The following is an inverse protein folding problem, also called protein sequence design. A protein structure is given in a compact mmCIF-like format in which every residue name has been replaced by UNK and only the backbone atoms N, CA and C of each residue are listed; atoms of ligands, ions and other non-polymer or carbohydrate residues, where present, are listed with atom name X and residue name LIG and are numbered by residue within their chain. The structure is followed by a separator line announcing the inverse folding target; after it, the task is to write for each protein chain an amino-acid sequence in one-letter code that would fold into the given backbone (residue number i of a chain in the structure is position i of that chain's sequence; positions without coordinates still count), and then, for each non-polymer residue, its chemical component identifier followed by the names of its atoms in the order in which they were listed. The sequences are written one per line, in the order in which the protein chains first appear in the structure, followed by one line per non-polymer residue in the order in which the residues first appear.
data_IF_960551350005
#
_entry.id   IF_960551350005
#
_cell.length_a   1.000
_cell.length_b   1.000
_cell.length_c   1.000
_cell.angle_alpha   90.00
_cell.angle_beta   90.00
_cell.angle_gamma   90.00
#
_symmetry.space_group_name_H-M   'P 1'
#
loop_
_entity.id
_entity.type
_entity.pdbx_description
1 polymer ?
#
# COMPACT_ATOMS: atom_id res chain seq x y z
N UNK A 1 -4.71 2.29 -20.69
CA UNK A 1 -4.07 2.65 -19.16
C UNK A 1 -4.47 1.10 -18.48
N UNK A 2 -5.07 0.53 -19.07
CA UNK A 2 -5.75 -0.85 -18.51
C UNK A 2 -4.12 -2.07 -18.80
N UNK A 3 -3.36 -1.75 -20.36
CA UNK A 3 -2.57 -2.22 -20.60
C UNK A 3 -1.32 -1.70 -19.55
N UNK A 4 -1.08 -0.53 -18.67
CA UNK A 4 -0.31 -0.28 -17.96
C UNK A 4 -0.01 -0.82 -16.81
N UNK A 5 -1.48 -0.95 -16.17
CA UNK A 5 -1.75 -1.36 -15.29
C UNK A 5 -1.17 -2.61 -14.68
N UNK A 6 -1.40 -3.50 -15.97
CA UNK A 6 -1.00 -5.18 -16.23
C UNK A 6 0.57 -5.02 -16.08
N UNK A 7 1.11 -3.64 -16.84
CA UNK A 7 2.58 -4.11 -16.90
C UNK A 7 3.42 -3.82 -15.72
N UNK A 8 2.63 -3.30 -14.40
CA UNK A 8 2.58 -2.57 -13.32
C UNK A 8 2.92 -3.76 -12.50
N UNK A 9 1.81 -4.80 -12.60
CA UNK A 9 1.33 -5.59 -12.03
C UNK A 9 1.88 -6.99 -12.38
N UNK A 10 2.55 -6.93 -13.72
CA UNK A 10 3.71 -8.09 -14.05
C UNK A 10 5.12 -8.02 -13.94
N UNK A 11 5.55 -6.61 -13.28
CA UNK A 11 6.70 -6.29 -12.99
C UNK A 11 7.31 -6.44 -11.01
N UNK A 12 5.95 -6.37 -10.69
CA UNK A 12 5.91 -6.97 -9.08
C UNK A 12 6.06 -8.29 -9.08
N UNK A 13 5.95 -9.27 -10.20
CA UNK A 13 6.04 -10.52 -9.44
C UNK A 13 7.13 -11.13 -10.60
N UNK A 14 7.71 -10.46 -11.24
CA UNK A 14 9.45 -10.68 -12.02
C UNK A 14 10.45 -10.56 -11.34
N UNK A 15 10.27 -9.83 -10.26
CA UNK A 15 11.82 -9.74 -9.46
C UNK A 15 11.60 -10.21 -8.23
N UNK A 16 10.86 -11.39 -8.21
CA UNK A 16 10.45 -11.68 -6.59
C UNK A 16 11.40 -13.09 -7.04
N UNK A 17 12.43 -13.21 -7.75
CA UNK A 17 13.00 -14.51 -7.96
C UNK A 17 14.74 -14.28 -7.29
N UNK A 18 14.97 -13.32 -8.00
CA UNK A 18 16.54 -12.85 -8.55
C UNK A 18 16.73 -11.52 -7.62
N UNK A 19 18.44 -12.32 -7.77
CA UNK A 19 19.00 -11.06 -6.36
C UNK A 19 18.40 -10.49 -5.08
N UNK A 20 19.00 -11.39 -3.96
CA UNK A 20 19.73 -11.49 -2.70
C UNK A 20 20.53 -12.20 -2.06
N UNK A 21 21.63 -12.66 -2.99
CA UNK A 21 22.95 -13.65 -2.85
C UNK A 21 23.97 -13.07 -2.69
N UNK A 22 24.12 -11.80 -1.92
CA UNK A 22 25.09 -10.91 -1.34
C UNK A 22 26.04 -12.53 -0.44
N UNK A 23 26.70 -12.58 -0.72
CA UNK A 23 27.65 -13.02 0.17
C UNK A 23 29.19 -12.30 0.50
N UNK A 24 28.87 -11.79 1.75
CA UNK A 24 30.11 -10.64 2.39
C UNK A 24 31.12 -11.84 3.21
N UNK A 25 31.88 -12.58 2.07
CA UNK A 25 32.88 -13.10 3.34
C UNK A 25 33.46 -11.99 3.84
N UNK A 26 34.21 -11.42 4.91
CA UNK A 26 34.61 -11.13 6.17
C UNK A 26 35.01 -11.90 7.36
N UNK A 27 35.93 -12.72 7.20
CA UNK A 27 36.59 -13.24 8.37
C UNK A 27 37.54 -12.52 8.61
N UNK A 28 37.24 -11.71 10.07
CA UNK A 28 37.73 -10.84 10.81
C UNK A 28 37.81 -11.59 12.20
N UNK A 29 38.92 -12.46 12.58
CA UNK A 29 39.34 -13.20 13.65
C UNK A 29 38.93 -12.63 14.51
N UNK A 30 38.18 -11.54 15.04
CA UNK A 30 37.87 -11.28 16.61
C UNK A 30 37.45 -12.37 17.74
N UNK A 31 37.97 -12.93 17.88
CA UNK A 31 37.22 -13.94 19.28
C UNK A 31 37.31 -13.23 20.06
N UNK A 32 36.05 -12.53 20.35
CA UNK A 32 35.45 -12.07 21.50
C UNK A 32 34.52 -13.46 22.06
N UNK A 33 34.57 -13.55 23.53
CA UNK A 33 33.56 -14.13 23.50
C UNK A 33 32.50 -13.99 23.21
N UNK A 34 31.62 -14.43 22.21
CA UNK A 34 30.35 -14.33 22.17
C UNK A 34 29.42 -14.91 23.01
N UNK A 35 30.03 -15.68 23.80
CA UNK A 35 28.55 -16.09 24.41
C UNK A 35 28.42 -15.41 25.92
N UNK A 36 29.62 -14.74 26.43
CA UNK A 36 28.75 -13.30 27.32
C UNK A 36 28.29 -12.23 26.77
N UNK A 37 27.94 -11.74 25.93
CA UNK A 37 27.56 -10.53 25.18
C UNK A 37 26.25 -10.82 24.96
N UNK A 38 25.65 -11.92 24.49
CA UNK A 38 24.27 -12.39 23.91
C UNK A 38 23.26 -13.43 24.80
N UNK A 39 23.81 -13.34 26.23
CA UNK A 39 22.54 -14.20 26.89
C UNK A 39 20.92 -13.12 26.90
N UNK A 40 20.83 -12.62 25.61
CA UNK A 40 19.19 -12.60 25.70
C UNK A 40 18.22 -13.43 26.00
N UNK A 41 18.21 -13.45 27.49
CA UNK A 41 18.00 -14.68 28.07
C UNK A 41 16.18 -14.83 27.21
N UNK A 42 15.82 -15.19 26.54
CA UNK A 42 14.99 -15.93 25.60
C UNK A 42 13.53 -15.32 26.17
N UNK A 43 13.02 -13.96 26.34
CA UNK A 43 11.78 -13.98 27.20
C UNK A 43 10.72 -13.92 26.18
N UNK A 44 9.55 -14.36 26.32
CA UNK A 44 8.48 -13.86 25.85
C UNK A 44 8.32 -12.97 25.18
N UNK A 45 7.30 -12.67 24.24
CA UNK A 45 7.10 -11.65 23.19
C UNK A 45 5.38 -11.02 23.62
N UNK A 46 5.33 -9.69 24.11
CA UNK A 46 3.65 -9.56 24.08
C UNK A 46 3.02 -9.73 22.64
N UNK A 47 2.13 -10.24 22.66
CA UNK A 47 1.27 -10.56 21.43
C UNK A 47 0.42 -8.81 21.29
N UNK A 48 0.05 -8.23 22.16
CA UNK A 48 -0.90 -7.17 21.81
C UNK A 48 0.15 -5.73 21.41
N UNK A 49 1.45 -6.32 22.30
CA UNK A 49 2.63 -4.83 21.53
C UNK A 49 2.92 -5.38 20.26
N UNK A 50 3.40 -6.55 19.59
CA UNK A 50 3.43 -6.81 18.54
C UNK A 50 2.03 -6.62 17.35
N UNK A 51 0.72 -6.91 17.72
CA UNK A 51 -0.41 -6.30 16.90
C UNK A 51 -0.57 -4.82 16.70
N UNK A 52 -0.04 -3.88 18.35
CA UNK A 52 -0.67 -2.77 17.70
C UNK A 52 0.72 -1.72 16.84
N UNK A 53 2.08 -2.56 17.49
CA UNK A 53 3.39 -1.96 16.32
C UNK A 53 2.71 -1.90 15.12
N UNK A 54 2.57 -2.96 14.59
CA UNK A 54 2.10 -3.77 13.01
C UNK A 54 0.93 -2.94 12.59
N UNK A 55 -0.18 -2.50 13.40
CA UNK A 55 -1.19 -1.98 12.96
C UNK A 55 -0.90 -0.19 12.86
N UNK A 56 0.11 0.11 13.45
CA UNK A 56 0.80 1.88 13.36
C UNK A 56 1.53 1.87 12.25
N UNK A 57 2.87 0.65 11.96
CA UNK A 57 4.03 0.60 10.61
C UNK A 57 3.88 -1.13 10.73
N UNK A 58 3.17 -1.27 9.15
CA UNK A 58 3.18 -2.74 8.73
C UNK A 58 4.68 -3.21 8.72
N UNK A 59 4.75 -4.34 9.45
CA UNK A 59 5.80 -5.20 9.64
C UNK A 59 6.79 -5.15 10.98
N UNK A 60 6.57 -3.70 11.51
CA UNK A 60 7.05 -3.49 13.12
C UNK A 60 6.86 -4.41 14.03
N UNK A 61 5.63 -4.72 14.08
CA UNK A 61 5.32 -5.92 15.31
C UNK A 61 6.03 -7.70 14.91
N UNK A 62 5.60 -7.94 13.11
CA UNK A 62 6.95 -8.60 12.76
C UNK A 62 8.50 -8.49 13.02
N UNK A 63 8.95 -7.56 12.98
CA UNK A 63 10.49 -7.01 13.43
C UNK A 63 10.45 -7.42 14.69
N UNK A 64 9.68 -6.46 15.84
CA UNK A 64 9.86 -7.50 17.23
C UNK A 64 9.57 -8.85 17.80
N UNK A 65 9.02 -9.24 16.90
CA UNK A 65 9.58 -10.65 17.32
C UNK A 65 10.46 -11.14 16.17
N UNK A 66 11.30 -10.31 15.82
CA UNK A 66 12.41 -11.04 14.82
C UNK A 66 11.65 -12.01 14.11
N UNK A 67 10.88 -11.80 13.28
CA UNK A 67 10.27 -12.42 12.24
C UNK A 67 10.50 -11.54 10.78
N UNK A 68 11.57 -10.23 10.77
CA UNK A 68 11.34 -9.63 9.28
C UNK A 68 11.54 -9.61 8.43
N UNK A 69 11.93 -11.37 8.00
CA UNK A 69 11.98 -12.25 6.76
C UNK A 69 10.21 -12.45 6.42
N UNK A 70 9.21 -11.92 7.16
CA UNK A 70 7.73 -11.83 6.85
C UNK A 70 7.74 -10.16 6.85
N UNK A 71 7.96 -9.53 7.67
CA UNK A 71 7.90 -8.29 7.77
C UNK A 71 8.07 -7.36 6.74
N UNK A 72 9.01 -7.69 6.03
CA UNK A 72 9.98 -6.90 5.02
C UNK A 72 8.73 -6.84 4.07
N UNK A 73 8.08 -7.94 4.08
CA UNK A 73 6.53 -7.59 2.52
C UNK A 73 5.92 -6.44 2.58
N UNK A 74 5.32 -6.65 4.16
CA UNK A 74 4.27 -5.65 4.79
C UNK A 74 4.49 -4.04 4.72
N UNK A 75 6.30 -3.69 4.92
CA UNK A 75 6.65 -2.62 4.98
C UNK A 75 6.82 -2.31 3.33
N UNK A 76 7.34 -2.68 2.86
CA UNK A 76 7.29 -3.16 1.25
C UNK A 76 6.19 -2.44 0.17
N UNK A 77 4.77 -3.35 0.77
CA UNK A 77 3.71 -2.95 0.21
C UNK A 77 3.08 -1.96 0.70
N UNK A 78 3.35 -1.33 1.79
CA UNK A 78 2.98 -0.27 2.32
C UNK A 78 3.69 1.18 1.71
N UNK A 79 4.53 0.77 1.31
CA UNK A 79 5.63 2.08 0.33
C UNK A 79 5.31 1.91 -0.53
N UNK A 80 4.87 1.32 -1.47
CA UNK A 80 4.41 0.96 -2.75
C UNK A 80 2.57 1.64 -2.92
N UNK A 81 1.79 1.43 -1.78
CA UNK A 81 0.57 1.79 -2.34
C UNK A 81 1.03 3.45 -1.33
N UNK A 82 1.65 4.19 -0.97
CA UNK A 82 1.47 5.42 -0.56
C UNK A 82 2.32 6.55 -1.78
N UNK A 83 3.35 5.17 -2.34
CA UNK A 83 4.13 5.63 -3.87
C UNK A 83 2.86 5.82 -4.96
N UNK A 84 2.31 4.98 -4.97
CA UNK A 84 0.48 4.98 -5.97
C UNK A 84 -0.45 5.82 -5.49
N UNK A 85 -0.22 5.84 -4.14
CA UNK A 85 -1.77 7.19 -3.95
C UNK A 85 -0.83 8.56 -4.36
N UNK A 86 0.22 8.70 -4.35
CA UNK A 86 1.11 10.14 -4.60
C UNK A 86 0.83 10.00 -5.94
N UNK A 87 1.43 9.49 -6.82
CA UNK A 87 0.98 9.30 -8.33
C UNK A 87 0.32 9.86 -8.96
N UNK A 88 -0.95 9.11 -8.20
CA UNK A 88 -2.42 9.64 -8.68
C UNK A 88 -2.76 10.91 -8.41
N UNK A 89 -2.40 11.13 -7.11
CA UNK A 89 -2.59 12.81 -6.77
C UNK A 89 -1.52 13.65 -8.01
N UNK A 90 -0.46 13.45 -7.87
CA UNK A 90 -0.06 13.94 -8.96
C UNK A 90 0.05 13.94 -10.41
N UNK A 91 -0.33 13.03 -10.65
CA UNK A 91 -0.85 12.49 -12.02
C UNK A 91 -2.22 13.47 -12.53
N UNK A 92 -3.59 13.32 -11.38
CA UNK A 92 -3.98 13.93 -11.69
C UNK A 92 -4.24 15.92 -11.63
N UNK A 93 -2.90 16.40 -10.79
CA UNK A 93 -2.81 17.69 -10.77
C UNK A 93 -2.03 17.84 -12.54
N UNK A 94 -1.65 17.20 -12.98
CA UNK A 94 -0.75 17.48 -14.41
C UNK A 94 -2.04 17.79 -15.39
N UNK A 95 -3.22 16.75 -15.43
CA UNK A 95 -4.12 16.09 -16.42
C UNK A 95 -4.91 17.63 -15.81
N UNK A 96 -5.38 18.09 -14.67
CA UNK A 96 -5.79 19.24 -14.58
C UNK A 96 -5.53 20.66 -14.62
N UNK A 97 -3.96 20.71 -14.79
CA UNK A 97 -3.48 22.05 -15.40
C UNK A 97 -3.46 22.08 -17.05
N UNK A 98 -3.49 20.85 -18.00
CA UNK A 98 -3.47 20.22 -18.85
C UNK A 98 -4.75 20.67 -19.44
N UNK A 99 -6.04 20.61 -19.07
CA UNK A 99 -7.65 20.61 -19.39
C UNK A 99 -7.55 22.04 -19.29
N UNK A 100 -7.05 22.90 -18.04
CA UNK A 100 -7.78 24.37 -17.62
C UNK A 100 -6.63 25.11 -18.90
N UNK A 101 -5.85 24.91 -18.98
CA UNK A 101 -4.81 25.34 -20.16
C UNK A 101 -5.52 25.36 -21.62
N UNK A 102 -5.64 24.16 -21.79
CA UNK A 102 -6.07 23.09 -22.98
C UNK A 102 -7.54 24.75 -23.08
N UNK A 103 -8.21 24.66 -22.16
CA UNK A 103 -9.68 25.64 -22.17
C UNK A 103 -9.06 26.99 -21.88
N UNK A 104 -8.34 27.32 -21.59
CA UNK A 104 -8.19 29.13 -21.57
C UNK A 104 -8.01 29.38 -23.57
N UNK A 105 -6.87 28.21 -23.88
CA UNK A 105 -6.09 28.48 -25.52
C UNK A 105 -7.28 28.25 -26.47
N UNK A 106 -8.08 26.89 -26.42
CA UNK A 106 -8.89 26.78 -27.44
C UNK A 106 -10.11 27.24 -27.23
N UNK A 107 -11.18 27.14 -26.05
CA UNK A 107 -12.51 27.35 -25.23
C UNK A 107 -12.65 29.00 -25.07
N UNK A 108 -11.53 29.73 -24.98
CA UNK A 108 -11.59 31.32 -24.68
C UNK A 108 -11.97 31.15 -22.85
N UNK A 109 -11.91 30.29 -22.36
CA UNK A 109 -12.04 30.02 -20.66
C UNK A 109 -11.55 31.21 -20.12
N UNK A 110 -12.06 31.83 -19.14
CA UNK A 110 -11.39 32.62 -17.92
C UNK A 110 -11.07 31.49 -16.93
N UNK A 111 -10.06 31.02 -16.07
CA UNK A 111 -10.35 29.97 -14.84
C UNK A 111 -10.67 30.48 -13.53
N UNK A 112 -10.66 32.03 -13.81
CA UNK A 112 -10.73 32.59 -12.41
C UNK A 112 -12.21 31.86 -11.23
N UNK A 113 -12.06 31.60 -10.72
CA UNK A 113 -13.75 31.36 -9.74
C UNK A 113 -14.36 30.29 -10.11
N UNK A 114 -13.84 29.46 -10.75
CA UNK A 114 -14.85 28.12 -11.85
C UNK A 114 -14.71 27.12 -10.64
N UNK A 115 -15.85 26.56 -10.84
CA UNK A 115 -16.06 25.15 -9.60
C UNK A 115 -16.11 23.58 -10.48
N UNK A 116 -15.79 22.68 -10.09
CA UNK A 116 -15.58 21.69 -10.38
C UNK A 116 -16.71 20.90 -11.83
N UNK A 117 -18.30 21.83 -11.25
CA UNK A 117 -19.37 21.80 -12.17
C UNK A 117 -19.31 22.23 -13.47
N UNK A 118 -18.59 23.87 -13.25
CA UNK A 118 -18.17 24.49 -14.71
C UNK A 118 -17.53 23.31 -15.75
N UNK A 119 -16.30 22.77 -15.37
CA UNK A 119 -15.16 22.28 -15.88
C UNK A 119 -15.50 21.07 -16.09
N UNK A 120 -16.81 20.45 -15.32
CA UNK A 120 -17.02 19.09 -16.24
C UNK A 120 -18.73 19.83 -17.29
N UNK A 121 -19.15 20.82 -17.22
CA UNK A 121 -20.03 21.05 -17.95
C UNK A 121 -19.50 21.89 -19.57
N UNK A 122 -18.64 22.49 -19.62
CA UNK A 122 -17.64 23.10 -20.65
C UNK A 122 -17.69 21.88 -21.92
N UNK A 123 -17.18 20.45 -20.92
CA UNK A 123 -17.05 19.38 -22.33
C UNK A 123 -18.20 18.51 -22.70
N UNK A 124 -19.03 18.91 -22.25
CA UNK A 124 -20.73 17.99 -22.67
C UNK A 124 -21.25 19.35 -23.69
N UNK A 125 -20.82 20.58 -24.22
CA UNK A 125 -21.63 21.60 -24.65
C UNK A 125 -20.58 21.52 -26.19
N UNK A 126 -20.60 22.44 -26.39
CA UNK A 126 -19.96 23.20 -28.13
C UNK A 126 -19.72 24.22 -27.43
N UNK A 127 -20.74 25.38 -27.20
CA UNK A 127 -20.70 26.78 -26.87
C UNK A 127 -21.64 26.42 -25.07
N UNK A 128 -21.39 27.77 -24.63
CA UNK A 128 -22.03 28.18 -23.55
C UNK A 128 -23.94 28.97 -24.33
N UNK A 129 -24.17 28.75 -25.44
CA UNK A 129 -25.51 29.44 -25.52
C UNK A 129 -26.28 27.50 -25.83
N UNK A 130 -25.50 26.88 -26.43
CA UNK A 130 -26.12 25.17 -26.33
C UNK A 130 -26.59 24.92 -25.12
N UNK A 131 -25.55 24.98 -23.95
CA UNK A 131 -26.25 24.50 -22.38
C UNK A 131 -27.15 25.78 -22.08
N UNK A 132 -27.08 27.03 -22.15
CA UNK A 132 -28.10 27.34 -22.09
C UNK A 132 -29.71 27.82 -22.03
N UNK A 133 -29.56 27.49 -23.71
CA UNK A 133 -30.99 26.96 -24.57
C UNK A 133 -31.41 25.33 -23.86
N UNK A 134 -30.79 24.48 -23.68
CA UNK A 134 -31.11 23.36 -22.96
C UNK A 134 -31.84 23.65 -21.36
N UNK A 135 -31.00 24.40 -21.08
CA UNK A 135 -31.52 24.96 -19.64
C UNK A 135 -32.93 25.50 -19.78
N UNK A 136 -32.98 26.60 -20.55
CA UNK A 136 -34.10 27.51 -21.00
C UNK A 136 -35.43 26.50 -21.18
N UNK A 137 -34.79 25.45 -22.21
CA UNK A 137 -35.83 24.53 -22.70
C UNK A 137 -36.39 23.83 -21.78
N UNK A 138 -35.60 23.54 -20.89
CA UNK A 138 -36.47 22.50 -19.92
C UNK A 138 -36.77 23.42 -18.22
N UNK A 139 -37.20 24.43 -18.69
CA UNK A 139 -37.88 25.14 -17.29
C UNK A 139 -36.32 25.43 -16.42
N UNK A 140 -34.77 25.17 -16.25
CA UNK A 140 -33.91 25.01 -15.75
C UNK A 140 -33.74 26.66 -14.85
N UNK A 141 -33.81 27.31 -14.57
CA UNK A 141 -33.70 28.90 -14.90
C UNK A 141 -32.63 29.23 -14.02
N UNK A 142 -32.35 28.47 -12.47
CA UNK A 142 -31.65 28.47 -11.83
C UNK A 142 -30.04 27.61 -12.11
N UNK A 143 -29.64 27.16 -13.28
CA UNK A 143 -29.02 26.51 -13.83
C UNK A 143 -28.17 27.17 -15.16
N UNK A 144 -29.00 28.28 -15.58
CA UNK A 144 -28.05 29.06 -16.69
C UNK A 144 -27.06 29.63 -15.97
N UNK A 145 -26.22 29.68 -16.80
CA UNK A 145 -24.62 30.47 -16.66
C UNK A 145 -24.80 32.11 -17.52
N UNK A 146 -24.15 32.51 -16.52
CA UNK A 146 -23.89 34.30 -17.09
C UNK A 146 -22.78 34.35 -17.87
N UNK A 147 -22.92 34.52 -19.20
CA UNK A 147 -21.97 34.72 -20.82
C UNK A 147 -21.29 35.48 -20.48
N UNK A 148 -20.87 36.24 -19.38
CA UNK A 148 -19.67 37.32 -19.37
C UNK A 148 -18.81 36.69 -18.73
N UNK A 149 -19.44 35.91 -17.44
CA UNK A 149 -18.31 35.43 -16.32
C UNK A 149 -18.16 33.25 -16.94
N UNK A 150 -18.97 33.05 -17.40
CA UNK A 150 -18.41 31.42 -17.37
C UNK A 150 -18.63 31.23 -19.28
N UNK A 151 -18.04 31.97 -20.01
CA UNK A 151 -18.20 32.12 -21.33
C UNK A 151 -16.98 30.64 -21.67
N UNK A 152 -17.35 29.98 -22.89
CA UNK A 152 -16.79 29.44 -23.66
C UNK A 152 -17.37 28.96 -25.00
N UNK A 153 -16.43 28.84 -25.55
CA UNK A 153 -16.66 28.43 -26.91
C UNK A 153 -15.85 27.35 -28.17
N UNK A 154 -15.85 25.94 -27.91
CA UNK A 154 -15.61 25.11 -29.12
C UNK A 154 -15.06 25.39 -30.53
N UNK A 155 -13.93 25.40 -31.10
CA UNK A 155 -13.97 25.25 -32.30
C UNK A 155 -14.67 24.31 -33.14
N UNK A 156 -14.54 23.59 -32.74
CA UNK A 156 -14.77 21.81 -33.17
C UNK A 156 -14.76 20.57 -32.10
N UNK A 157 -15.93 20.09 -32.44
CA UNK A 157 -16.29 18.89 -31.78
C UNK A 157 -15.49 17.80 -31.39
N UNK A 158 -13.66 17.50 -32.35
CA UNK A 158 -12.74 17.39 -31.51
C UNK A 158 -12.14 18.07 -30.74
N UNK A 159 -11.78 18.94 -30.48
CA UNK A 159 -11.49 19.91 -29.43
C UNK A 159 -12.32 19.66 -28.17
N UNK A 160 -13.77 19.80 -28.20
CA UNK A 160 -14.24 19.44 -27.06
C UNK A 160 -13.90 18.18 -26.50
N UNK A 161 -13.78 17.06 -27.26
CA UNK A 161 -13.61 15.72 -26.89
C UNK A 161 -12.08 15.76 -26.36
N UNK A 162 -10.82 16.58 -27.26
CA UNK A 162 -10.04 16.30 -26.30
C UNK A 162 -9.73 17.11 -24.63
N UNK A 163 -10.80 18.02 -24.81
CA UNK A 163 -10.60 19.11 -23.53
C UNK A 163 -11.19 17.63 -22.58
N UNK A 164 -12.16 17.23 -23.07
CA UNK A 164 -13.22 16.04 -21.91
C UNK A 164 -12.37 15.30 -21.61
N UNK A 165 -11.54 14.16 -22.36
CA UNK A 165 -10.34 13.37 -22.23
C UNK A 165 -9.64 13.63 -21.22
N UNK A 166 -8.84 14.97 -21.47
CA UNK A 166 -8.55 15.28 -19.98
C UNK A 166 -9.06 15.88 -18.67
N UNK A 167 -9.78 16.64 -19.15
CA UNK A 167 -10.78 16.37 -17.67
C UNK A 167 -11.06 15.04 -17.39
N UNK A 168 -11.28 14.11 -18.04
CA UNK A 168 -11.93 12.46 -16.98
C UNK A 168 -10.58 12.07 -16.95
N UNK A 169 -9.22 12.51 -17.58
CA UNK A 169 -8.23 11.90 -16.93
C UNK A 169 -7.87 12.28 -16.02
N UNK A 170 -7.48 13.87 -15.41
CA UNK A 170 -8.06 13.79 -14.03
C UNK A 170 -8.58 13.40 -12.87
N UNK A 171 -9.99 13.58 -13.40
CA UNK A 171 -10.83 13.32 -12.49
C UNK A 171 -10.69 11.87 -11.99
N UNK A 172 -10.43 10.87 -13.27
CA UNK A 172 -10.28 9.33 -13.09
C UNK A 172 -9.04 8.98 -11.67
N UNK A 173 -8.01 10.09 -11.97
CA UNK A 173 -6.76 9.50 -11.20
C UNK A 173 -7.24 10.03 -9.58
N UNK A 174 -7.75 11.23 -9.69
CA UNK A 174 -8.03 11.72 -7.96
C UNK A 174 -9.27 10.69 -7.73
N UNK A 175 -10.45 10.15 -8.38
CA UNK A 175 -11.07 9.31 -7.98
C UNK A 175 -10.52 7.84 -7.36
N UNK A 176 -9.37 7.33 -8.63
CA UNK A 176 -8.59 6.00 -7.95
C UNK A 176 -7.87 5.93 -6.74
N UNK A 177 -7.40 7.27 -6.18
CA UNK A 177 -7.19 7.72 -4.82
C UNK A 177 -7.49 6.53 -3.46
N UNK A 178 -8.93 6.37 -3.87
CA UNK A 178 -9.85 5.29 -3.23
C UNK A 178 -9.15 4.11 -3.01
N UNK A 179 -8.32 3.63 -3.58
CA UNK A 179 -8.16 2.30 -4.19
C UNK A 179 -6.81 1.78 -3.06
N UNK A 180 -5.73 2.44 -3.42
CA UNK A 180 -4.45 2.74 -2.29
C UNK A 180 -5.00 3.10 -1.01
N UNK A 181 -5.59 3.61 -0.43
CA UNK A 181 -6.38 4.23 0.51
C UNK A 181 -6.66 3.06 1.13
N UNK A 182 -7.76 1.91 0.64
CA UNK A 182 -8.40 0.69 1.16
C UNK A 182 -7.30 -0.34 1.30
N UNK A 183 -6.69 -0.53 0.65
CA UNK A 183 -5.31 -1.59 0.40
C UNK A 183 -4.21 -1.01 1.81
N UNK A 184 -4.11 0.42 2.03
CA UNK A 184 -2.97 0.62 3.11
C UNK A 184 -3.92 -0.14 4.36
N UNK A 185 -4.95 0.59 4.62
CA UNK A 185 -5.86 -0.24 5.63
C UNK A 185 -6.25 -1.50 5.92
N UNK A 186 -5.95 -1.91 4.96
CA UNK A 186 -5.97 -3.96 4.80
C UNK A 186 -4.48 -4.08 5.10
N UNK A 187 -3.46 -3.54 4.61
CA UNK A 187 -1.94 -3.58 4.61
C UNK A 187 -1.76 -3.84 6.18
N UNK A 188 -2.45 -2.44 6.98
CA UNK A 188 -2.34 -2.61 8.37
C UNK A 188 -3.05 -3.72 9.08
N UNK A 189 -4.23 -4.13 8.95
CA UNK A 189 -4.71 -5.29 9.58
C UNK A 189 -3.92 -6.33 9.51
N UNK A 190 -3.87 -6.69 8.07
CA UNK A 190 -3.57 -8.28 8.44
C UNK A 190 -2.11 -8.32 8.69
N UNK A 191 -0.66 -7.50 8.89
CA UNK A 191 0.18 -7.33 9.37
C UNK A 191 -0.35 -7.41 10.83
N UNK A 192 -1.01 -6.51 11.32
CA UNK A 192 -1.11 -6.46 12.90
C UNK A 192 -1.82 -7.29 12.93
N UNK A 193 -2.54 -8.43 12.30
CA UNK A 193 -3.40 -9.72 13.07
C UNK A 193 -1.88 -10.92 13.00
N UNK A 194 -1.29 -10.66 11.42
CA UNK A 194 0.16 -11.59 11.72
C UNK A 194 0.90 -11.34 12.15
N UNK A 195 1.47 -10.16 13.30
CA UNK A 195 2.37 -9.69 13.91
C UNK A 195 2.02 -10.92 15.49
N UNK A 196 0.85 -10.67 15.85
CA UNK A 196 0.07 -11.11 16.95
C UNK A 196 -0.03 -12.89 16.94
N UNK A 197 -0.30 -13.20 15.64
CA UNK A 197 -0.06 -14.72 15.28
C UNK A 197 1.51 -15.18 15.64
N UNK A 198 2.31 -14.31 15.04
CA UNK A 198 4.02 -14.75 15.07
C UNK A 198 4.78 -14.70 16.58
N UNK A 199 3.95 -13.51 17.36
CA UNK A 199 4.38 -13.62 19.01
C UNK A 199 4.01 -14.42 19.57
N UNK A 200 2.62 -15.21 19.67
CA UNK A 200 2.41 -16.43 19.75
C UNK A 200 3.45 -17.94 19.54
N UNK A 201 3.35 -17.91 17.91
CA UNK A 201 3.86 -18.75 17.56
C UNK A 201 5.46 -18.86 18.49
N UNK A 202 5.98 -17.53 18.39
CA UNK A 202 7.51 -17.11 18.84
C UNK A 202 7.75 -17.84 20.81
N UNK A 203 6.52 -17.58 21.45
CA UNK A 203 6.37 -17.67 22.58
C UNK A 203 6.18 -19.20 22.60
N UNK A 204 5.27 -19.71 22.32
CA UNK A 204 5.48 -21.14 21.90
C UNK A 204 6.49 -22.02 21.88
N UNK A 205 7.72 -21.92 20.68
CA UNK A 205 9.00 -22.49 20.83
C UNK A 205 9.67 -22.02 21.76
N UNK A 206 9.95 -20.88 22.96
CA UNK A 206 10.54 -21.13 23.59
C UNK A 206 10.04 -22.23 24.73
N UNK A 207 8.53 -22.40 24.76
CA UNK A 207 7.91 -23.08 25.98
C UNK A 207 8.77 -24.56 25.25
N UNK A 208 8.22 -25.60 24.05
CA UNK A 208 8.93 -26.32 23.46
C UNK A 208 10.44 -26.63 23.63
N UNK A 209 11.29 -25.50 23.87
CA UNK A 209 12.46 -25.20 24.16
C UNK A 209 13.11 -25.67 25.17
N UNK A 210 12.10 -25.08 26.49
CA UNK A 210 12.30 -25.38 28.04
C UNK A 210 11.77 -26.84 28.01
N UNK A 211 11.19 -27.35 27.42
CA UNK A 211 10.59 -28.72 28.22
C UNK A 211 11.16 -30.05 26.91
N UNK A 212 12.00 -30.53 27.39
CA UNK A 212 12.17 -31.61 26.32
C UNK A 212 12.28 -33.11 27.48
N UNK A 213 11.28 -34.07 26.27
CA UNK A 213 11.77 -35.30 26.56
C UNK A 213 12.45 -36.45 25.77
N UNK A 214 13.19 -37.07 26.49
CA UNK A 214 14.61 -37.57 26.13
C UNK A 214 13.81 -38.68 25.84
N UNK A 215 13.65 -39.70 25.24
CA UNK A 215 13.65 -41.28 25.66
C UNK A 215 14.80 -41.67 25.67
N UNK A 216 15.47 -42.59 26.74
CA UNK A 216 16.64 -43.56 26.93
C UNK A 216 16.08 -45.07 27.14
N UNK A 217 16.87 -45.24 25.88
CA UNK A 217 16.99 -47.11 25.80
C UNK A 217 18.19 -47.28 26.32
N UNK A 218 17.87 -48.50 27.19
CA UNK A 218 19.15 -48.58 28.29
C UNK A 218 18.94 -50.34 28.33
N UNK A 219 19.59 -50.74 29.00
CA UNK A 219 19.91 -52.45 29.66
C UNK A 219 19.46 -51.70 31.43
N UNK A 220 18.91 -52.67 31.63
CA UNK A 220 19.16 -52.66 33.51
C UNK A 220 20.42 -53.39 33.64
N UNK A 221 20.72 -53.64 34.78
CA UNK A 221 21.43 -54.17 35.79
C UNK A 221 21.43 -55.33 35.81
N UNK A 222 20.96 -56.15 35.26
CA UNK A 222 20.27 -57.69 34.59
C UNK A 222 19.94 -57.84 33.01
N UNK A 223 20.53 -57.04 32.59
CA UNK A 223 20.51 -57.02 30.78
C UNK A 223 18.82 -57.30 30.58
N UNK A 224 18.10 -57.19 31.27
CA UNK A 224 16.54 -56.37 30.44
C UNK A 224 16.30 -55.06 29.62
N UNK A 225 15.94 -54.99 28.63
CA UNK A 225 15.43 -53.97 27.95
C UNK A 225 14.41 -53.17 28.62
N UNK A 226 15.38 -52.01 29.02
CA UNK A 226 14.35 -50.46 29.88
C UNK A 226 14.23 -49.58 28.90
N UNK A 227 13.41 -48.86 28.99
CA UNK A 227 12.95 -47.51 28.16
C UNK A 227 12.50 -46.73 29.24
N UNK A 228 13.50 -45.89 29.56
CA UNK A 228 12.84 -44.83 30.63
C UNK A 228 12.44 -43.31 29.92
N UNK A 229 11.91 -42.78 30.49
CA UNK A 229 11.53 -41.22 30.06
C UNK A 229 12.15 -40.10 31.11
N UNK A 230 13.16 -38.95 30.11
CA UNK A 230 13.81 -38.59 31.41
C UNK A 230 13.60 -37.01 30.79
N UNK A 231 12.69 -35.96 31.74
CA UNK A 231 12.20 -34.95 31.77
C UNK A 231 12.98 -33.84 32.13
N UNK A 232 13.24 -33.24 30.84
CA UNK A 232 14.51 -31.75 31.37
C UNK A 232 13.98 -30.33 31.20
N UNK A 233 13.56 -29.76 32.34
CA UNK A 233 13.37 -28.43 32.45
C UNK A 233 14.53 -27.65 32.16
N UNK A 234 14.96 -26.66 31.33
CA UNK A 234 15.90 -25.94 31.47
C UNK A 234 15.10 -24.50 32.35
N UNK A 235 15.64 -23.92 33.71
CA UNK A 235 15.22 -22.59 34.44
C UNK A 235 15.90 -21.89 33.62
#
# INVERSE_FOLDING_TARGET
MRKLLVLVLLILSSTLSAQFKYSSNSESDLSINKNEILNFEKSEKSKTLAFFLSLAIPGAGEYYVNRFDVGKYFLLTESGLWLTLWGFDYYGRIQRDNYINFAKVNGGVNPSGKDSKYWAVIGNYMNINDYNNEKLLNREFNAVFDENIYYWNWNTNQERKKYRNLWLSSESAFNNKQFPIALIVINHIVSAINASILANRYNKSLEDETMRLIPRVGFDQFYNPEISLTFHKSF
#
